data_IF_240463432212
#
_entry.id   IF_240463432212
#
_cell.length_a   1.000
_cell.length_b   1.000
_cell.length_c   1.000
_cell.angle_alpha   90.00
_cell.angle_beta   90.00
_cell.angle_gamma   90.00
#
_symmetry.space_group_name_H-M   'P 1'
#
loop_
_entity.id
_entity.type
_entity.pdbx_description
1 polymer ?
#
# COMPACT_ATOMS: atom_id res chain seq x y z
N UNK A 1 9.71 30.16 -0.14
CA UNK A 1 8.81 30.00 -1.77
C UNK A 1 9.69 29.02 -2.34
N UNK A 2 10.30 28.88 -2.82
CA UNK A 2 11.22 27.72 -4.06
C UNK A 2 11.24 26.87 -3.67
N UNK A 3 11.01 26.16 -1.72
CA UNK A 3 11.01 24.85 -1.42
C UNK A 3 9.87 24.31 -1.43
N UNK A 4 8.57 24.92 -1.09
CA UNK A 4 7.17 24.58 -2.07
C UNK A 4 7.02 24.11 -3.08
N UNK A 5 7.45 25.19 -3.95
CA UNK A 5 7.55 25.09 -5.49
C UNK A 5 7.57 23.65 -6.02
N UNK A 6 9.12 23.42 -5.53
CA UNK A 6 10.04 22.35 -6.09
C UNK A 6 9.31 20.93 -5.28
N UNK A 7 8.18 21.18 -4.70
CA UNK A 7 7.28 19.46 -4.03
C UNK A 7 5.68 18.98 -5.28
N UNK A 8 6.23 19.84 -6.09
CA UNK A 8 4.80 19.50 -6.94
C UNK A 8 5.22 19.25 -8.25
N UNK A 9 4.96 18.30 -8.68
CA UNK A 9 5.83 17.02 -10.14
C UNK A 9 5.82 18.62 -10.99
N UNK A 10 4.28 18.59 -11.62
CA UNK A 10 4.15 19.67 -12.55
C UNK A 10 5.38 21.31 -12.15
N UNK A 11 5.77 21.37 -11.37
CA UNK A 11 6.32 22.50 -10.84
C UNK A 11 7.87 22.36 -11.21
N UNK A 12 8.70 20.90 -10.75
CA UNK A 12 9.99 20.57 -10.99
C UNK A 12 9.73 20.12 -12.90
N UNK A 13 9.05 20.14 -13.54
CA UNK A 13 8.52 19.83 -14.86
C UNK A 13 9.34 21.07 -15.90
N UNK A 14 7.90 22.17 -14.70
CA UNK A 14 7.99 23.27 -15.84
C UNK A 14 9.73 23.99 -15.54
N UNK A 15 10.12 23.96 -14.30
CA UNK A 15 11.46 24.45 -13.63
C UNK A 15 12.75 23.55 -15.04
N UNK A 16 12.75 22.44 -15.31
CA UNK A 16 13.39 21.45 -16.25
C UNK A 16 13.28 22.11 -17.81
N UNK A 17 12.03 22.34 -18.33
CA UNK A 17 11.90 22.95 -19.22
C UNK A 17 12.37 24.51 -19.35
N UNK A 18 12.19 25.03 -18.19
CA UNK A 18 12.73 26.64 -18.58
C UNK A 18 14.53 26.00 -18.47
N UNK A 19 15.06 25.67 -17.77
CA UNK A 19 16.62 25.19 -17.99
C UNK A 19 16.33 24.75 -19.81
N UNK A 20 16.19 24.08 -20.26
CA UNK A 20 16.10 23.57 -21.27
C UNK A 20 15.46 24.87 -22.59
N UNK A 21 14.81 25.69 -22.34
CA UNK A 21 14.94 26.36 -23.12
C UNK A 21 15.90 27.84 -22.85
N UNK A 22 16.30 28.26 -22.02
CA UNK A 22 17.19 29.23 -21.38
C UNK A 22 18.46 28.93 -22.18
N UNK A 23 18.96 27.17 -22.01
CA UNK A 23 20.03 27.02 -22.86
C UNK A 23 19.43 26.89 -24.64
N UNK A 24 18.88 26.68 -24.88
CA UNK A 24 18.20 27.31 -26.60
C UNK A 24 18.42 29.16 -26.62
N UNK A 25 17.87 29.74 -25.56
CA UNK A 25 17.69 31.36 -25.52
C UNK A 25 19.50 31.44 -25.80
N UNK A 26 20.32 31.25 -24.73
CA UNK A 26 21.31 31.51 -24.55
C UNK A 26 22.12 31.27 -26.55
N UNK A 27 21.80 29.65 -26.54
CA UNK A 27 22.35 29.51 -27.76
C UNK A 27 22.23 30.56 -29.21
N UNK A 28 20.73 31.11 -29.05
CA UNK A 28 20.16 31.89 -30.07
C UNK A 28 21.20 33.03 -30.02
N UNK A 29 20.65 34.04 -28.58
CA UNK A 29 21.62 35.04 -28.75
C UNK A 29 23.38 34.89 -28.89
N UNK A 30 23.68 34.33 -28.63
CA UNK A 30 25.38 33.84 -28.72
C UNK A 30 25.08 33.84 -30.51
N UNK A 31 24.43 33.38 -31.01
CA UNK A 31 24.21 33.22 -32.63
C UNK A 31 24.10 34.32 -33.37
N UNK A 32 23.08 35.56 -32.45
CA UNK A 32 22.44 36.37 -32.94
C UNK A 32 23.51 37.71 -33.18
N UNK A 33 24.01 37.50 -31.81
CA UNK A 33 25.67 38.25 -32.10
C UNK A 33 26.98 37.79 -32.28
N UNK A 34 26.97 36.93 -33.54
CA UNK A 34 27.95 36.62 -33.83
C UNK A 34 27.79 37.40 -35.27
N UNK A 35 26.58 37.14 -36.09
CA UNK A 35 25.52 37.84 -36.86
C UNK A 35 25.58 38.93 -37.11
N UNK A 36 25.33 40.50 -35.96
CA UNK A 36 25.38 40.78 -35.72
C UNK A 36 26.79 41.97 -36.01
N UNK A 37 27.99 41.18 -35.50
CA UNK A 37 29.61 41.61 -35.89
C UNK A 37 29.81 41.26 -37.25
N UNK A 38 29.02 40.38 -38.17
CA UNK A 38 29.43 40.25 -39.43
C UNK A 38 28.75 40.99 -40.12
N UNK A 39 27.48 41.76 -39.95
CA UNK A 39 26.74 42.95 -40.66
C UNK A 39 27.54 44.36 -40.32
N UNK A 40 27.79 44.66 -39.03
CA UNK A 40 28.49 45.66 -38.75
C UNK A 40 30.07 45.62 -39.57
N UNK A 41 30.48 44.53 -40.30
CA UNK A 41 31.76 44.72 -40.55
C UNK A 41 31.83 45.00 -42.02
N UNK A 42 30.41 43.97 -42.10
CA UNK A 42 29.81 44.40 -43.77
C UNK A 42 29.67 45.60 -43.83
N UNK A 43 28.74 46.70 -43.23
CA UNK A 43 28.27 47.84 -43.34
C UNK A 43 29.61 48.27 -43.19
N UNK A 44 30.83 48.48 -42.18
CA UNK A 44 32.03 48.88 -42.34
C UNK A 44 32.50 49.11 -44.23
N UNK A 45 32.74 47.75 -44.22
CA UNK A 45 33.50 47.62 -45.98
C UNK A 45 32.31 48.59 -47.06
N UNK A 46 31.00 48.08 -46.45
CA UNK A 46 30.20 48.70 -48.10
C UNK A 46 30.31 50.39 -47.67
N UNK A 47 30.49 51.06 -46.36
CA UNK A 47 30.38 52.62 -46.41
C UNK A 47 31.17 53.37 -46.59
N UNK A 48 32.46 52.57 -46.44
CA UNK A 48 33.87 53.43 -46.32
C UNK A 48 34.88 52.92 -47.23
N UNK A 49 34.88 51.31 -47.18
CA UNK A 49 36.08 51.01 -48.00
C UNK A 49 35.79 50.79 -49.59
N UNK A 50 34.70 49.84 -50.01
CA UNK A 50 33.41 50.60 -51.37
C UNK A 50 33.89 51.94 -51.64
N UNK A 51 33.62 52.54 -50.83
CA UNK A 51 33.73 54.05 -51.39
C UNK A 51 34.59 54.47 -51.63
N UNK A 52 35.97 54.33 -50.47
CA UNK A 52 37.15 55.09 -51.27
C UNK A 52 37.67 53.86 -52.45
N UNK A 53 37.49 53.10 -52.94
CA UNK A 53 37.62 52.45 -54.01
C UNK A 53 37.12 52.95 -54.84
N UNK A 54 35.72 53.68 -55.04
CA UNK A 54 35.01 53.65 -55.79
C UNK A 54 35.90 55.46 -56.19
N UNK A 55 35.83 55.94 -55.63
CA UNK A 55 36.88 57.40 -55.41
C UNK A 55 38.00 57.58 -56.02
N UNK A 56 38.28 56.37 -55.25
CA UNK A 56 40.20 56.92 -56.15
C UNK A 56 40.00 55.89 -57.54
N UNK A 57 39.65 54.82 -57.57
CA UNK A 57 38.91 54.27 -58.82
C UNK A 57 38.81 55.18 -60.21
N UNK A 58 37.75 56.35 -59.59
CA UNK A 58 37.16 57.40 -60.33
C UNK A 58 38.19 58.42 -61.01
N UNK A 59 38.82 58.72 -59.69
CA UNK A 59 40.12 59.77 -59.72
C UNK A 59 40.93 58.96 -60.70
N UNK A 60 41.32 58.13 -60.88
CA UNK A 60 42.77 57.20 -61.59
C UNK A 60 41.95 57.45 -63.35
N UNK A 61 40.68 56.90 -63.35
CA UNK A 61 40.16 57.29 -64.80
C UNK A 61 40.01 59.05 -65.02
N UNK A 62 39.75 60.05 -64.11
CA UNK A 62 39.91 61.09 -64.52
C UNK A 62 40.68 61.83 -64.51
N UNK A 63 42.15 61.43 -63.86
CA UNK A 63 43.82 61.88 -64.25
C UNK A 63 44.06 61.41 -65.29
N UNK A 64 43.88 59.73 -66.36
CA UNK A 64 43.52 59.35 -67.39
C UNK A 64 43.11 60.12 -68.86
N UNK A 65 41.97 60.56 -68.18
CA UNK A 65 41.26 61.28 -68.60
C UNK A 65 41.43 62.35 -69.48
N UNK A 66 41.98 64.02 -68.00
CA UNK A 66 42.59 64.43 -68.19
C UNK A 66 44.33 64.95 -69.02
N UNK A 67 45.25 63.78 -68.98
CA UNK A 67 46.20 64.10 -69.59
C UNK A 67 45.98 63.73 -71.24
N UNK A 68 44.92 62.94 -71.41
CA UNK A 68 44.03 62.26 -72.99
C UNK A 68 43.71 64.22 -73.58
N UNK A 69 43.30 64.86 -72.59
CA UNK A 69 42.61 66.04 -73.07
C UNK A 69 43.82 67.00 -73.23
N UNK A 70 45.03 66.80 -72.60
CA UNK A 70 46.01 67.45 -73.13
C UNK A 70 46.56 66.98 -74.80
N UNK A 71 46.80 65.68 -74.44
CA UNK A 71 46.89 65.79 -76.14
C UNK A 71 46.08 66.01 -77.18
N UNK A 72 44.74 66.26 -76.63
CA UNK A 72 44.24 66.64 -77.75
C UNK A 72 44.07 68.24 -78.17
N UNK A 73 44.35 68.55 -76.81
CA UNK A 73 44.88 69.88 -77.01
C UNK A 73 46.30 70.40 -77.57
N UNK A 74 46.95 69.58 -77.84
CA UNK A 74 47.99 69.64 -78.69
C UNK A 74 48.15 69.12 -80.11
N UNK A 75 47.36 68.01 -80.03
CA UNK A 75 46.97 67.44 -81.42
C UNK A 75 45.54 68.11 -82.87
N UNK A 76 44.81 69.05 -81.67
CA UNK A 76 43.61 70.01 -82.84
C UNK A 76 43.69 71.07 -82.25
N UNK A 77 44.68 71.81 -81.69
CA UNK A 77 44.72 73.26 -80.56
C UNK A 77 45.13 74.35 -81.71
N UNK A 78 45.54 73.74 -82.88
CA UNK A 78 45.62 74.71 -84.14
C UNK A 78 44.36 75.70 -84.16
N UNK A 79 43.35 75.01 -84.14
CA UNK A 79 42.09 75.87 -84.07
C UNK A 79 41.73 76.47 -82.89
N UNK A 80 41.45 77.62 -82.52
CA UNK A 80 41.30 78.29 -81.36
C UNK A 80 40.01 77.69 -80.35
N UNK A 81 38.71 77.48 -81.28
CA UNK A 81 37.57 76.53 -80.61
C UNK A 81 37.96 75.36 -79.73
N UNK A 82 38.87 74.59 -80.79
CA UNK A 82 39.64 73.57 -80.41
C UNK A 82 40.38 73.46 -79.15
N UNK A 83 40.69 74.44 -79.25
CA UNK A 83 42.12 75.02 -78.28
C UNK A 83 41.36 75.27 -76.45
N UNK A 84 40.62 76.07 -76.85
CA UNK A 84 39.84 76.78 -75.74
C UNK A 84 38.97 75.50 -75.49
N UNK A 85 38.21 74.48 -76.00
CA UNK A 85 37.64 73.59 -75.54
C UNK A 85 38.18 71.91 -74.51
N UNK A 86 39.47 72.05 -74.99
CA UNK A 86 40.06 70.65 -74.47
C UNK A 86 40.87 71.12 -73.55
N UNK A 87 41.48 72.49 -73.44
CA UNK A 87 42.13 72.93 -72.65
C UNK A 87 41.30 73.27 -71.29
N UNK A 88 40.03 73.61 -71.63
CA UNK A 88 39.38 73.99 -70.73
C UNK A 88 38.74 72.87 -69.61
N UNK A 89 38.57 71.75 -70.84
CA UNK A 89 38.46 70.03 -70.01
C UNK A 89 39.58 69.50 -69.16
N UNK A 90 40.74 69.70 -69.23
CA UNK A 90 42.14 69.86 -68.84
C UNK A 90 41.73 70.03 -67.48
N UNK A 91 41.44 71.58 -67.67
CA UNK A 91 41.48 72.29 -66.53
C UNK A 91 40.28 71.83 -65.54
N UNK A 92 39.44 72.07 -65.71
CA UNK A 92 38.25 71.43 -65.17
C UNK A 92 38.07 70.00 -64.69
N UNK A 93 38.74 69.11 -65.19
CA UNK A 93 39.29 67.96 -64.50
C UNK A 93 40.40 67.89 -63.63
N UNK A 94 41.38 69.28 -63.55
CA UNK A 94 42.51 69.68 -62.65
C UNK A 94 41.41 69.82 -61.18
N UNK A 95 40.34 70.64 -61.31
CA UNK A 95 40.08 71.22 -60.36
C UNK A 95 39.31 69.88 -59.43
N UNK A 96 38.60 68.99 -60.44
CA UNK A 96 37.90 67.36 -59.66
C UNK A 96 38.89 66.85 -58.89
N UNK A 97 40.06 66.58 -60.22
CA UNK A 97 40.74 65.80 -59.28
C UNK A 97 41.70 66.47 -58.09
N UNK A 98 41.82 67.92 -57.71
CA UNK A 98 41.78 68.58 -56.57
C UNK A 98 41.18 68.90 -55.64
N UNK A 99 40.17 68.50 -55.84
CA UNK A 99 39.19 68.52 -55.16
C UNK A 99 38.92 67.30 -53.85
N UNK A 100 38.94 66.01 -55.16
CA UNK A 100 38.55 64.94 -54.82
C UNK A 100 39.60 64.21 -53.93
N UNK A 101 41.10 64.36 -54.07
CA UNK A 101 41.95 63.44 -53.35
C UNK A 101 42.42 64.26 -52.02
N UNK A 102 42.03 65.81 -52.55
CA UNK A 102 41.88 66.38 -50.61
C UNK A 102 41.29 66.40 -50.22
N UNK A 103 39.85 65.73 -50.60
CA UNK A 103 38.38 65.62 -49.75
C UNK A 103 39.06 64.09 -49.07
N UNK A 104 39.33 63.09 -49.89
CA UNK A 104 39.82 62.15 -49.60
C UNK A 104 41.10 61.66 -48.39
N UNK A 105 42.03 62.65 -48.52
CA UNK A 105 43.08 63.02 -47.14
C UNK A 105 42.55 63.02 -46.20
N UNK A 106 41.11 63.72 -46.33
CA UNK A 106 40.88 64.26 -44.87
C UNK A 106 39.70 63.32 -44.36
N UNK A 107 39.19 62.33 -45.05
CA UNK A 107 38.14 61.78 -44.38
C UNK A 107 38.87 59.77 -44.57
N UNK A 108 39.74 59.63 -44.87
CA UNK A 108 40.17 58.11 -45.28
C UNK A 108 40.98 58.17 -43.86
N UNK A 109 40.78 57.54 -43.25
CA UNK A 109 41.44 56.42 -42.10
C UNK A 109 42.86 56.24 -42.27
N UNK A 110 43.62 56.19 -40.77
CA UNK A 110 45.61 56.23 -41.67
C UNK A 110 45.75 55.56 -41.95
N UNK A 111 45.35 54.18 -41.38
CA UNK A 111 45.07 52.98 -41.89
C UNK A 111 44.97 52.31 -43.32
N UNK A 112 44.44 52.97 -43.77
CA UNK A 112 43.42 52.56 -45.08
C UNK A 112 44.56 52.23 -45.99
N UNK A 113 44.74 51.10 -47.05
CA UNK A 113 45.63 51.00 -47.91
C UNK A 113 45.41 51.59 -48.95
N UNK A 114 46.90 52.44 -49.79
CA UNK A 114 46.34 53.10 -50.86
C UNK A 114 46.56 54.55 -49.83
N UNK A 115 46.46 55.19 -49.01
CA UNK A 115 46.86 56.29 -48.54
C UNK A 115 47.80 56.93 -48.71
N UNK A 116 48.80 56.32 -48.07
CA UNK A 116 50.20 56.49 -48.79
C UNK A 116 50.42 57.03 -50.35
N UNK A 117 50.11 56.00 -51.05
CA UNK A 117 50.49 56.53 -52.58
C UNK A 117 49.44 57.44 -53.24
N UNK A 118 48.36 57.63 -52.60
CA UNK A 118 47.15 59.19 -51.95
C UNK A 118 47.97 60.25 -52.12
N UNK A 119 49.13 60.20 -51.31
CA UNK A 119 49.65 61.50 -50.71
C UNK A 119 51.03 61.25 -51.11
N UNK A 120 51.70 60.58 -51.85
CA UNK A 120 52.13 60.81 -52.96
C UNK A 120 52.17 61.63 -53.98
N UNK A 121 50.44 60.82 -54.46
CA UNK A 121 50.20 61.53 -55.66
C UNK A 121 49.71 63.04 -55.36
N UNK A 122 48.98 63.52 -54.47
CA UNK A 122 48.77 64.92 -54.16
C UNK A 122 50.46 65.45 -53.97
N UNK A 123 51.64 65.18 -53.30
CA UNK A 123 52.63 65.62 -53.36
C UNK A 123 53.19 66.05 -55.05
N UNK A 124 53.04 65.28 -55.73
CA UNK A 124 53.41 65.29 -57.24
C UNK A 124 52.72 65.69 -58.62
N UNK A 125 51.52 65.94 -57.96
CA UNK A 125 50.34 66.25 -58.93
C UNK A 125 49.81 67.64 -58.98
N UNK A 126 50.48 68.77 -58.19
CA UNK A 126 50.37 70.39 -58.54
C UNK A 126 51.82 71.11 -59.31
N UNK A 127 53.00 70.04 -58.67
CA UNK A 127 53.99 70.13 -59.90
C UNK A 127 53.44 70.00 -61.38
N UNK A 128 53.49 69.02 -61.37
CA UNK A 128 52.82 68.30 -62.88
C UNK A 128 51.69 69.43 -63.66
N UNK A 129 50.86 69.91 -62.63
CA UNK A 129 49.83 70.75 -63.33
C UNK A 129 50.55 72.12 -63.68
N UNK A 130 51.27 72.80 -63.20
CA UNK A 130 51.94 73.78 -63.18
C UNK A 130 52.98 73.51 -64.52
N UNK A 131 53.52 72.18 -64.86
CA UNK A 131 54.52 71.80 -65.90
C UNK A 131 53.78 72.16 -66.99
N UNK A 132 52.45 71.34 -67.24
CA UNK A 132 51.26 71.46 -68.41
C UNK A 132 51.14 73.30 -68.59
N UNK A 133 50.86 74.13 -67.22
CA UNK A 133 50.17 75.21 -67.99
C UNK A 133 51.91 75.79 -68.30
N UNK A 134 52.98 75.56 -68.20
CA UNK A 134 54.19 76.04 -68.87
C UNK A 134 53.66 75.68 -70.15
N UNK A 135 53.82 74.14 -70.43
CA UNK A 135 53.30 73.80 -71.89
C UNK A 135 52.97 74.45 -72.43
N UNK A 136 51.53 74.98 -71.84
CA UNK A 136 50.54 75.53 -72.82
C UNK A 136 50.96 76.61 -73.71
N UNK A 137 51.47 77.56 -72.04
CA UNK A 137 52.31 78.52 -72.93
C UNK A 137 53.43 78.67 -73.66
N UNK A 138 53.89 77.64 -73.95
CA UNK A 138 55.28 77.02 -74.14
C UNK A 138 54.35 77.09 -76.30
N UNK A 139 53.59 76.04 -76.37
CA UNK A 139 52.70 75.90 -77.56
C UNK A 139 52.39 76.96 -78.16
N UNK A 140 51.57 77.63 -77.55
CA UNK A 140 51.17 79.43 -77.89
C UNK A 140 51.67 80.09 -77.94
N UNK A 141 53.33 80.29 -77.90
CA UNK A 141 54.64 81.27 -77.71
C UNK A 141 54.92 80.75 -79.25
N UNK A 142 55.35 79.42 -79.40
CA UNK A 142 55.88 78.64 -80.63
C UNK A 142 55.04 78.96 -81.57
N UNK A 143 53.88 79.44 -81.83
CA UNK A 143 52.31 79.09 -82.92
C UNK A 143 52.39 77.85 -83.00
N UNK A 144 51.70 76.97 -82.23
CA UNK A 144 51.71 75.99 -81.77
C UNK A 144 52.18 74.46 -82.45
N UNK A 145 53.50 74.73 -82.02
CA UNK A 145 54.68 73.69 -82.19
C UNK A 145 54.37 72.64 -81.38
N UNK A 146 53.72 71.47 -81.25
CA UNK A 146 54.07 70.21 -80.67
C UNK A 146 55.24 69.51 -80.07
N UNK A 147 56.15 69.45 -80.82
CA UNK A 147 57.75 69.32 -79.95
C UNK A 147 57.81 70.38 -78.51
N UNK A 148 57.97 71.92 -79.13
CA UNK A 148 57.90 72.50 -77.92
C UNK A 148 57.19 72.20 -76.51
N UNK A 149 56.18 72.37 -76.89
CA UNK A 149 55.08 71.86 -75.88
C UNK A 149 55.33 70.48 -74.99
N UNK A 150 55.48 69.44 -75.55
CA UNK A 150 55.80 68.03 -75.10
C UNK A 150 57.45 67.82 -74.33
N UNK A 151 58.31 68.81 -74.92
CA UNK A 151 59.92 68.93 -74.31
C UNK A 151 59.32 69.60 -72.89
N UNK A 152 58.35 70.22 -72.89
CA UNK A 152 58.18 71.14 -71.52
C UNK A 152 57.60 70.12 -70.06
N UNK A 153 56.83 68.95 -70.62
CA UNK A 153 55.98 67.95 -69.76
C UNK A 153 55.99 66.82 -70.27
N UNK A 154 57.49 66.10 -70.83
CA UNK A 154 57.82 64.49 -71.19
C UNK A 154 58.11 64.23 -69.76
N UNK A 155 57.46 63.71 -69.90
CA UNK A 155 57.39 62.16 -68.21
C UNK A 155 56.67 62.83 -66.91
N UNK A 156 56.37 63.95 -67.52
CA UNK A 156 55.74 64.33 -65.49
C UNK A 156 54.77 64.02 -65.27
N UNK A 157 53.71 63.38 -66.14
CA UNK A 157 52.72 62.39 -65.53
C UNK A 157 53.24 60.98 -65.29
N UNK A 158 54.57 60.56 -65.57
CA UNK A 158 54.40 59.10 -65.03
C UNK A 158 54.65 59.00 -63.42
N UNK A 159 54.96 59.71 -62.95
CA UNK A 159 55.13 59.29 -61.57
C UNK A 159 53.69 59.65 -60.86
N UNK A 160 52.78 60.79 -60.91
CA UNK A 160 51.24 60.68 -60.98
C UNK A 160 50.46 60.13 -60.91
N UNK A 161 50.61 59.18 -62.39
CA UNK A 161 50.22 57.81 -63.08
C UNK A 161 50.26 56.72 -62.48
N UNK A 162 51.85 56.51 -61.83
CA UNK A 162 51.81 55.48 -61.29
C UNK A 162 51.59 55.40 -59.53
N UNK A 163 51.42 56.26 -58.78
CA UNK A 163 51.15 56.72 -57.25
C UNK A 163 49.49 56.14 -57.39
N UNK A 164 49.27 56.50 -58.43
CA UNK A 164 47.18 57.11 -58.24
C UNK A 164 46.50 55.59 -58.84
N UNK A 165 47.57 54.90 -60.01
CA UNK A 165 47.65 52.96 -59.93
C UNK A 165 47.86 52.33 -58.88
N UNK A 166 49.16 52.71 -58.73
CA UNK A 166 49.13 51.57 -56.95
C UNK A 166 48.34 52.11 -55.82
N UNK A 167 47.38 53.35 -55.96
CA UNK A 167 46.89 53.81 -54.96
C UNK A 167 45.14 52.89 -55.21
N UNK A 168 44.94 52.57 -56.24
CA UNK A 168 43.61 52.02 -57.01
C UNK A 168 43.83 50.75 -56.55
N UNK A 169 44.96 49.99 -57.13
CA UNK A 169 45.25 48.99 -56.98
C UNK A 169 45.07 48.37 -55.33
N UNK A 170 46.11 48.92 -54.41
CA UNK A 170 46.22 48.68 -53.03
C UNK A 170 44.23 48.95 -52.38
N UNK A 171 43.88 49.55 -52.80
CA UNK A 171 42.18 49.82 -52.42
C UNK A 171 41.30 48.29 -52.83
N UNK A 172 41.26 47.96 -53.91
CA UNK A 172 40.77 47.27 -54.75
C UNK A 172 41.24 45.99 -54.42
N UNK A 173 42.62 45.45 -53.89
CA UNK A 173 42.98 44.31 -53.19
C UNK A 173 42.88 44.47 -51.39
N UNK A 174 42.57 45.23 -51.21
CA UNK A 174 42.38 45.47 -49.85
C UNK A 174 40.90 44.98 -50.04
N UNK A 175 39.67 45.48 -50.63
CA UNK A 175 38.26 45.50 -50.35
C UNK A 175 38.19 44.29 -50.77
N UNK A 176 39.06 43.21 -51.91
CA UNK A 176 39.23 41.90 -52.11
C UNK A 176 39.30 40.82 -51.24
N UNK A 177 40.28 41.23 -50.25
CA UNK A 177 40.80 40.34 -48.88
C UNK A 177 39.78 40.88 -47.83
N UNK A 178 39.28 41.78 -47.24
CA UNK A 178 38.08 42.14 -46.86
C UNK A 178 36.41 41.26 -46.78
N UNK A 179 36.13 41.22 -48.21
CA UNK A 179 35.19 40.77 -48.96
C UNK A 179 35.44 39.29 -48.71
N UNK A 180 36.51 38.47 -49.24
CA UNK A 180 36.81 37.09 -48.68
C UNK A 180 36.83 36.70 -46.92
N UNK A 181 37.59 38.08 -46.74
CA UNK A 181 37.33 37.83 -44.95
C UNK A 181 36.12 37.49 -44.23
N UNK A 182 35.03 37.97 -44.60
CA UNK A 182 34.13 38.14 -43.94
C UNK A 182 33.02 36.88 -44.64
N UNK A 183 33.11 36.45 -45.77
CA UNK A 183 32.86 35.78 -46.40
C UNK A 183 32.81 34.10 -45.72
N UNK A 184 34.26 34.28 -45.34
CA UNK A 184 34.56 33.30 -44.65
C UNK A 184 34.05 33.52 -42.78
N UNK A 185 34.46 34.67 -42.27
CA UNK A 185 33.60 34.91 -41.16
C UNK A 185 32.09 34.48 -40.99
N UNK A 186 31.76 35.44 -41.49
CA UNK A 186 29.64 34.45 -42.39
C UNK A 186 29.91 33.54 -42.16
N UNK A 187 30.49 32.15 -42.64
CA UNK A 187 30.25 31.15 -42.89
C UNK A 187 31.10 30.17 -41.53
N UNK A 188 31.78 30.82 -40.76
CA UNK A 188 32.34 30.30 -39.50
C UNK A 188 31.34 30.93 -38.62
N UNK A 189 30.87 31.92 -38.44
CA UNK A 189 29.62 32.42 -37.60
C UNK A 189 28.02 31.65 -37.36
N UNK A 190 28.14 31.26 -38.87
CA UNK A 190 26.97 30.28 -39.21
C UNK A 190 27.36 28.56 -38.69
N UNK A 191 28.43 28.42 -38.95
CA UNK A 191 28.84 26.66 -38.34
C UNK A 191 29.18 26.74 -36.92
N UNK A 192 29.49 27.81 -36.47
CA UNK A 192 29.94 27.70 -35.03
C UNK A 192 27.89 28.00 -34.52
N UNK A 193 27.24 29.36 -34.76
CA UNK A 193 26.32 28.86 -34.55
C UNK A 193 25.03 27.97 -34.55
N UNK A 194 25.04 26.88 -35.64
CA UNK A 194 24.65 25.97 -35.90
C UNK A 194 24.98 25.20 -34.99
N UNK A 195 25.87 24.68 -35.00
CA UNK A 195 26.59 23.90 -33.90
C UNK A 195 26.69 23.94 -32.25
N UNK A 196 26.74 25.24 -31.60
CA UNK A 196 26.25 25.68 -30.48
C UNK A 196 24.94 25.50 -30.32
N UNK A 197 23.85 25.47 -30.81
CA UNK A 197 22.67 25.37 -31.42
C UNK A 197 22.30 24.27 -31.27
N UNK A 198 22.66 23.14 -32.03
CA UNK A 198 22.77 21.42 -32.18
C UNK A 198 23.39 21.33 -30.53
N UNK A 199 24.09 21.18 -30.07
CA UNK A 199 24.71 21.31 -28.82
C UNK A 199 23.86 21.31 -27.85
N UNK A 200 23.07 22.97 -27.29
CA UNK A 200 22.36 22.97 -26.40
C UNK A 200 21.03 22.27 -26.51
N UNK A 201 20.83 21.91 -27.70
CA UNK A 201 19.44 21.07 -28.09
C UNK A 201 19.30 19.65 -27.46
N UNK A 202 20.85 18.98 -27.44
CA UNK A 202 20.99 17.59 -27.23
C UNK A 202 21.35 17.82 -25.99
N UNK A 203 22.14 18.82 -25.50
CA UNK A 203 22.33 18.93 -23.98
C UNK A 203 20.68 18.84 -23.33
N UNK A 204 19.78 19.91 -23.47
CA UNK A 204 18.18 20.22 -23.01
C UNK A 204 17.88 18.50 -22.94
N UNK A 205 17.99 17.83 -24.26
CA UNK A 205 17.04 16.20 -24.33
C UNK A 205 17.74 15.88 -23.26
N UNK A 206 18.98 15.58 -23.27
CA UNK A 206 20.21 14.53 -22.81
C UNK A 206 19.07 14.96 -20.85
N UNK A 207 18.95 16.05 -20.41
CA UNK A 207 18.81 16.83 -19.45
C UNK A 207 17.55 16.48 -19.05
N UNK A 208 16.76 16.60 -20.01
CA UNK A 208 15.17 16.13 -19.44
C UNK A 208 14.73 14.87 -19.69
N UNK A 209 15.75 13.54 -20.40
CA UNK A 209 15.75 12.10 -20.77
C UNK A 209 15.63 12.20 -19.39
N UNK A 210 16.99 12.10 -18.99
CA UNK A 210 17.94 11.69 -17.46
C UNK A 210 16.91 11.80 -16.32
N UNK A 211 16.27 13.54 -16.23
CA UNK A 211 15.53 13.77 -15.26
C UNK A 211 14.67 12.94 -15.24
N UNK A 212 13.56 12.99 -16.23
CA UNK A 212 12.16 12.02 -16.34
C UNK A 212 12.47 10.93 -16.16
N UNK A 213 13.36 10.41 -16.60
CA UNK A 213 13.41 8.90 -16.28
C UNK A 213 13.80 8.92 -14.61
N UNK A 214 14.62 9.46 -14.05
CA UNK A 214 14.85 9.23 -12.92
C UNK A 214 13.68 9.97 -11.65
N UNK A 215 13.30 11.02 -11.82
CA UNK A 215 12.00 11.47 -11.40
C UNK A 215 10.88 10.73 -11.23
N UNK A 216 10.34 10.20 -12.25
CA UNK A 216 9.04 9.64 -12.86
C UNK A 216 9.40 8.09 -13.14
N UNK A 217 9.84 7.68 -14.05
CA UNK A 217 9.78 6.34 -14.69
C UNK A 217 10.32 5.13 -13.81
N UNK A 218 11.51 5.48 -12.89
CA UNK A 218 11.91 4.64 -11.68
C UNK A 218 10.83 4.65 -10.64
N UNK A 219 10.50 5.76 -10.17
CA UNK A 219 9.56 5.40 -9.25
C UNK A 219 8.12 5.00 -9.73
N UNK A 220 7.36 4.88 -10.64
CA UNK A 220 6.73 4.46 -10.91
C UNK A 220 6.68 3.24 -11.45
N UNK A 221 8.18 3.06 -11.85
CA UNK A 221 8.39 1.16 -12.14
C UNK A 221 8.32 0.50 -10.74
N UNK A 222 8.92 0.96 -9.71
CA UNK A 222 9.00 0.34 -8.33
C UNK A 222 7.36 0.96 -8.19
N UNK A 223 6.68 1.37 -8.01
CA UNK A 223 5.20 1.26 -7.35
C UNK A 223 4.62 -0.08 -8.52
N UNK A 224 4.84 -0.32 -9.61
CA UNK A 224 4.16 -1.53 -10.33
C UNK A 224 4.69 -2.52 -9.58
N UNK A 225 6.06 -2.83 -9.61
CA UNK A 225 6.50 -3.91 -9.00
C UNK A 225 5.97 -4.43 -7.59
N UNK A 226 6.14 -3.05 -6.40
CA UNK A 226 5.53 -3.23 -5.06
C UNK A 226 3.68 -3.42 -5.63
N UNK A 227 3.21 -2.88 -6.10
CA UNK A 227 1.94 -3.31 -6.29
C UNK A 227 1.78 -4.52 -6.90
N UNK A 228 2.35 -5.52 -8.10
CA UNK A 228 1.72 -6.42 -8.27
C UNK A 228 2.68 -8.08 -7.13
N UNK A 229 3.79 -7.71 -6.12
CA UNK A 229 3.79 -7.91 -5.17
C UNK A 229 2.94 -8.28 -3.91
N UNK A 230 2.41 -7.20 -3.83
CA UNK A 230 1.48 -6.94 -2.93
C UNK A 230 0.14 -7.66 -3.19
N UNK A 231 -0.27 -7.71 -4.64
CA UNK A 231 -1.64 -8.40 -5.18
C UNK A 231 -1.03 -10.10 -5.13
N UNK A 232 0.15 -10.56 -5.06
CA UNK A 232 0.40 -11.81 -5.15
C UNK A 232 0.83 -12.25 -3.47
N UNK A 233 0.33 -11.51 -2.44
CA UNK A 233 0.43 -11.73 -1.55
C UNK A 233 1.41 -11.42 -0.09
N UNK A 234 2.66 -10.93 -0.82
CA UNK A 234 3.89 -10.43 -0.68
C UNK A 234 3.53 -8.97 0.09
N UNK A 235 3.04 -8.86 1.47
CA UNK A 235 3.49 -7.88 2.61
C UNK A 235 4.32 -7.41 3.04
N UNK A 236 5.87 -8.01 3.07
CA UNK A 236 7.41 -7.49 3.23
C UNK A 236 7.39 -6.19 2.12
N UNK A 237 6.94 -5.77 1.50
CA UNK A 237 7.99 -4.87 -0.01
C UNK A 237 7.23 -3.56 1.30
N UNK A 238 8.67 -2.41 1.35
CA UNK A 238 8.11 -1.10 1.12
C UNK A 238 8.35 -0.05 0.89
N UNK A 239 7.80 0.96 -0.18
CA UNK A 239 8.23 1.86 -0.83
C UNK A 239 9.08 3.00 -0.07
N UNK A 240 9.71 3.74 -1.21
CA UNK A 240 10.63 4.41 -0.49
C UNK A 240 9.32 6.35 -0.54
N UNK A 241 9.22 6.76 0.89
CA UNK A 241 8.78 8.25 0.87
C UNK A 241 9.26 9.22 0.77
N UNK A 242 10.50 9.34 0.29
CA UNK A 242 11.54 10.52 0.53
C UNK A 242 10.98 11.53 -0.30
N UNK A 243 10.23 11.11 -1.30
CA UNK A 243 9.74 12.09 -2.32
C UNK A 243 8.88 12.73 -1.52
N UNK A 244 8.98 14.24 -1.83
CA UNK A 244 7.89 15.49 -1.04
C UNK A 244 6.60 15.55 -2.55
N UNK A 245 6.82 14.76 -3.29
CA UNK A 245 5.67 14.99 -4.37
C UNK A 245 4.27 14.00 -4.84
N UNK A 246 3.58 13.90 -5.75
CA UNK A 246 2.94 12.88 -5.86
C UNK A 246 2.98 11.81 -5.24
N UNK A 247 4.10 11.47 -6.73
CA UNK A 247 4.46 9.78 -6.94
C UNK A 247 5.14 9.56 -5.79
N UNK A 248 5.39 10.44 -4.20
CA UNK A 248 5.78 10.21 -2.93
C UNK A 248 4.30 9.73 -1.74
N UNK A 249 3.15 10.67 -2.28
CA UNK A 249 2.18 10.64 -1.56
C UNK A 249 1.82 9.24 -2.05
N UNK A 250 1.38 8.93 -3.04
CA UNK A 250 1.01 7.79 -3.97
C UNK A 250 1.65 6.48 -2.58
N UNK A 251 3.03 6.85 -3.08
CA UNK A 251 3.82 5.45 -2.19
C UNK A 251 3.46 5.37 -1.12
N UNK A 252 3.12 6.50 0.48
CA UNK A 252 2.32 6.58 1.33
C UNK A 252 1.54 5.78 1.77
N UNK A 253 0.72 6.26 0.04
CA UNK A 253 -0.70 4.98 0.62
C UNK A 253 -0.46 4.04 0.35
N UNK A 254 0.49 3.31 -0.69
CA UNK A 254 0.46 2.10 -0.71
C UNK A 254 0.76 0.97 0.38
N UNK A 255 2.05 1.91 1.27
CA UNK A 255 2.71 1.67 2.16
C UNK A 255 1.32 1.40 3.61
N UNK A 256 0.69 2.13 3.57
CA UNK A 256 -0.95 2.51 4.47
C UNK A 256 -1.20 0.87 4.27
N UNK A 257 -2.25 1.19 2.87
CA UNK A 257 -2.74 -0.02 2.35
C UNK A 257 -2.24 -1.53 2.66
N UNK A 258 -1.05 -1.59 2.53
CA UNK A 258 0.04 -2.75 2.74
C UNK A 258 -0.34 -3.25 4.55
N UNK A 259 0.19 -2.40 5.06
CA UNK A 259 0.09 -2.10 6.74
C UNK A 259 -1.15 -2.80 6.90
N UNK A 260 -2.33 -2.09 6.49
CA UNK A 260 -3.87 -2.57 7.04
C UNK A 260 -3.80 -3.83 6.42
N UNK A 261 -3.48 -4.22 5.41
CA UNK A 261 -3.88 -5.54 4.97
C UNK A 261 -2.74 -6.63 5.48
N UNK A 262 -1.69 -6.64 6.17
CA UNK A 262 -1.11 -7.13 6.87
C UNK A 262 -1.60 -7.11 8.41
N UNK A 263 -2.27 -6.34 9.01
CA UNK A 263 -3.38 -5.69 10.29
C UNK A 263 -4.39 -7.23 9.93
N UNK A 264 -5.13 -7.04 8.95
CA UNK A 264 -6.32 -7.99 9.06
C UNK A 264 -5.75 -9.65 8.82
N UNK A 265 -4.88 -9.50 7.75
CA UNK A 265 -4.14 -10.87 7.99
C UNK A 265 -3.99 -11.26 9.45
N UNK A 266 -3.51 -10.72 10.08
CA UNK A 266 -2.73 -11.22 11.45
C UNK A 266 -4.23 -10.95 12.04
N UNK A 267 -4.99 -10.42 12.36
CA UNK A 267 -6.18 -10.68 13.01
C UNK A 267 -6.65 -12.15 12.11
N UNK A 268 -7.18 -12.25 11.33
CA UNK A 268 -7.53 -13.43 10.81
C UNK A 268 -6.74 -14.64 11.16
N UNK A 269 -5.56 -15.12 10.89
CA UNK A 269 -4.65 -15.69 11.54
C UNK A 269 -4.90 -16.03 13.00
N UNK A 270 -5.03 -15.19 13.61
CA UNK A 270 -5.46 -15.26 15.36
C UNK A 270 -6.24 -15.79 15.76
N UNK A 271 -7.72 -15.37 14.95
CA UNK A 271 -9.06 -16.24 15.08
C UNK A 271 -8.99 -17.62 14.79
N UNK A 272 -8.36 -17.75 13.80
CA UNK A 272 -8.50 -19.00 12.94
C UNK A 272 -7.75 -20.05 14.08
N UNK A 273 -6.34 -19.74 14.97
CA UNK A 273 -5.63 -20.61 15.84
C UNK A 273 -7.02 -20.39 17.38
N UNK A 274 -7.78 -19.31 17.72
CA UNK A 274 -8.51 -19.42 18.47
C UNK A 274 -9.44 -20.32 18.56
N UNK A 275 -9.74 -20.36 17.23
CA UNK A 275 -10.93 -21.68 16.90
C UNK A 275 -10.58 -22.69 16.62
N UNK A 276 -9.11 -23.20 15.69
CA UNK A 276 -8.28 -24.24 16.58
C UNK A 276 -8.20 -24.37 17.68
N UNK A 277 -8.01 -24.22 18.59
CA UNK A 277 -7.84 -23.96 20.57
C UNK A 277 -9.39 -24.46 20.88
N UNK A 278 -10.54 -24.00 20.27
CA UNK A 278 -11.61 -23.81 21.11
C UNK A 278 -12.36 -25.31 20.26
N UNK A 279 -11.89 -25.88 18.61
CA UNK A 279 -12.90 -27.08 18.12
C UNK A 279 -11.76 -28.09 18.99
N UNK A 280 -10.38 -28.17 19.47
CA UNK A 280 -9.52 -28.97 20.23
C UNK A 280 -10.62 -29.44 21.43
N UNK A 281 -11.16 -27.78 22.12
CA UNK A 281 -11.75 -28.04 23.49
C UNK A 281 -13.56 -29.22 23.52
N UNK A 282 -13.80 -29.18 22.45
CA UNK A 282 -15.19 -29.42 21.96
C UNK A 282 -14.72 -30.83 21.56
N UNK A 283 -13.64 -31.13 20.51
CA UNK A 283 -13.67 -32.52 21.05
C UNK A 283 -13.21 -33.25 22.50
N UNK A 284 -12.18 -32.73 23.18
CA UNK A 284 -11.88 -33.43 24.59
C UNK A 284 -13.63 -33.68 25.25
N UNK A 285 -14.57 -32.23 25.38
CA UNK A 285 -15.80 -32.46 25.62
C UNK A 285 -16.98 -33.40 25.26
N UNK A 286 -16.58 -34.02 24.04
CA UNK A 286 -16.97 -35.01 23.12
C UNK A 286 -16.72 -36.34 24.36
N UNK A 287 -15.43 -36.44 24.06
CA UNK A 287 -14.82 -37.96 24.34
C UNK A 287 -15.08 -37.78 25.89
N UNK A 288 -15.26 -36.82 27.03
CA UNK A 288 -15.97 -37.02 28.09
C UNK A 288 -17.46 -37.32 28.19
N UNK A 289 -18.15 -36.88 27.49
CA UNK A 289 -19.41 -37.02 26.98
C UNK A 289 -19.61 -38.22 26.86
N UNK A 290 -19.02 -39.02 25.85
CA UNK A 290 -19.37 -40.47 25.52
C UNK A 290 -18.66 -41.18 26.70
N UNK A 291 -18.06 -41.46 27.39
CA UNK A 291 -17.40 -41.87 28.46
C UNK A 291 -18.69 -41.49 29.81
N UNK A 292 -19.12 -40.71 30.14
CA UNK A 292 -20.10 -40.23 30.74
C UNK A 292 -21.45 -41.16 30.71
N UNK A 293 -21.74 -40.91 29.07
CA UNK A 293 -22.83 -41.76 28.41
C UNK A 293 -22.55 -43.53 28.38
N UNK A 294 -21.59 -43.72 28.11
CA UNK A 294 -21.04 -45.36 28.34
C UNK A 294 -21.41 -45.60 30.33
N UNK A 295 -20.78 -44.48 30.85
CA UNK A 295 -20.91 -45.21 32.60
C UNK A 295 -22.25 -44.93 32.86
N UNK A 296 -23.12 -43.92 32.39
CA UNK A 296 -24.80 -44.40 32.56
C UNK A 296 -25.12 -45.45 32.01
N UNK A 297 -25.22 -45.81 31.17
CA UNK A 297 -25.43 -46.92 30.36
C UNK A 297 -25.43 -48.22 31.24
N UNK A 298 -23.99 -48.35 31.87
CA UNK A 298 -24.10 -49.23 32.73
C UNK A 298 -24.95 -49.02 34.10
N UNK A 299 -24.66 -48.02 34.53
CA UNK A 299 -25.61 -47.62 35.88
C UNK A 299 -27.14 -47.76 35.17
N UNK A 300 -27.91 -47.10 34.27
CA UNK A 300 -28.95 -48.02 33.78
C UNK A 300 -29.07 -49.69 33.83
N UNK A 301 -28.06 -50.06 33.51
CA UNK A 301 -28.00 -51.93 33.17
C UNK A 301 -28.10 -52.17 34.82
N UNK A 302 -27.50 -51.85 35.74
CA UNK A 302 -27.21 -52.20 36.99
C UNK A 302 -28.46 -51.90 37.84
N UNK A 303 -29.25 -50.67 37.40
CA UNK A 303 -30.33 -50.26 37.76
C UNK A 303 -32.06 -51.53 37.11
N UNK A 304 -31.50 -51.57 36.01
CA UNK A 304 -32.93 -53.02 35.39
C UNK A 304 -32.76 -53.80 36.30
N UNK A 305 -30.88 -54.72 36.66
CA UNK A 305 -30.59 -56.10 37.20
C UNK A 305 -31.44 -55.74 38.81
N UNK A 306 -31.40 -54.39 39.23
CA UNK A 306 -32.13 -54.20 40.84
C UNK A 306 -33.66 -54.30 40.29
N UNK A 307 -33.93 -53.76 39.47
CA UNK A 307 -35.49 -53.90 39.54
C UNK A 307 -36.06 -55.48 39.41
N UNK A 308 -35.55 -55.97 38.42
CA UNK A 308 -35.54 -57.74 38.20
C UNK A 308 -35.52 -58.46 39.66
N UNK A 309 -34.42 -58.14 40.59
CA UNK A 309 -34.43 -58.40 41.36
C UNK A 309 -35.57 -58.42 42.63
N UNK A 310 -36.00 -56.85 42.39
CA UNK A 310 -36.39 -56.59 43.13
C UNK A 310 -38.34 -56.82 42.89
N UNK A 311 -38.29 -57.38 41.70
CA UNK A 311 -39.54 -58.09 41.30
C UNK A 311 -39.63 -59.73 41.56
N UNK A 312 -38.86 -59.82 41.61
CA UNK A 312 -38.63 -61.12 42.53
C UNK A 312 -38.56 -60.98 43.83
N UNK A 313 -37.89 -60.77 44.82
CA UNK A 313 -38.31 -60.37 46.20
C UNK A 313 -39.37 -59.51 46.17
N UNK A 314 -40.63 -58.81 45.78
CA UNK A 314 -42.06 -58.83 45.64
C UNK A 314 -42.93 -59.91 45.09
N UNK A 315 -42.49 -60.82 44.45
CA UNK A 315 -43.48 -62.18 44.37
C UNK A 315 -42.95 -63.12 45.63
N UNK A 316 -41.63 -62.96 45.96
CA UNK A 316 -41.17 -64.11 47.38
C UNK A 316 -42.40 -63.44 48.40
N UNK A 317 -42.40 -62.02 49.24
CA UNK A 317 -42.76 -61.64 49.76
C UNK A 317 -44.23 -61.80 49.37
N UNK A 318 -44.66 -62.15 47.91
CA UNK A 318 -46.03 -62.09 48.00
C UNK A 318 -46.31 -63.63 48.39
N UNK A 319 -45.42 -64.75 47.75
CA UNK A 319 -45.33 -65.89 48.53
C UNK A 319 -45.53 -66.10 49.97
N UNK A 320 -44.53 -65.48 50.52
CA UNK A 320 -44.80 -65.53 52.15
C UNK A 320 -46.12 -65.13 52.62
N UNK A 321 -46.51 -63.68 52.50
CA UNK A 321 -47.93 -63.40 52.83
C UNK A 321 -49.03 -64.60 52.71
N UNK A 322 -48.82 -65.30 51.45
CA UNK A 322 -49.78 -66.22 51.09
C UNK A 322 -49.76 -67.84 51.76
N UNK A 323 -48.48 -67.83 52.16
CA UNK A 323 -48.06 -68.74 53.19
C UNK A 323 -48.55 -68.03 54.69
N UNK A 324 -48.58 -67.41 55.07
CA UNK A 324 -48.74 -66.75 56.35
C UNK A 324 -50.08 -66.29 56.83
N UNK A 325 -51.01 -66.43 55.60
CA UNK A 325 -52.34 -66.74 55.51
C UNK A 325 -53.00 -67.73 55.96
N UNK A 326 -52.46 -68.87 55.06
CA UNK A 326 -52.73 -70.13 55.22
C UNK A 326 -52.28 -70.75 55.97
N UNK A 327 -51.27 -70.35 57.17
CA UNK A 327 -50.91 -70.90 58.87
C UNK A 327 -51.84 -69.94 59.75
N UNK A 328 -52.34 -68.92 59.46
CA UNK A 328 -53.41 -68.19 60.01
C UNK A 328 -54.81 -69.17 60.03
N UNK A 329 -54.81 -69.50 58.95
CA UNK A 329 -56.30 -69.78 58.64
C UNK A 329 -56.27 -71.47 59.50
N UNK A 330 -55.11 -72.08 59.26
CA UNK A 330 -55.38 -73.34 59.89
C UNK A 330 -54.76 -73.43 61.54
N UNK A 331 -54.20 -72.07 61.82
CA UNK A 331 -54.26 -71.54 63.57
C UNK A 331 -55.76 -71.80 63.71
N UNK A 332 -56.23 -71.17 63.43
CA UNK A 332 -57.71 -70.50 63.51
C UNK A 332 -58.64 -71.94 63.46
N UNK A 333 -58.39 -72.50 62.50
CA UNK A 333 -59.30 -73.92 63.10
C UNK A 333 -58.95 -75.34 64.20
N UNK A 334 -57.65 -74.85 64.20
CA UNK A 334 -57.08 -75.29 65.52
C UNK A 334 -57.45 -75.02 66.82
N UNK A 335 -58.14 -73.55 66.63
CA UNK A 335 -58.19 -72.94 68.10
C UNK A 335 -59.39 -72.85 68.08
N UNK A 336 -60.24 -72.85 66.95
CA UNK A 336 -62.13 -73.41 66.90
C UNK A 336 -61.67 -74.89 67.30
N UNK A 337 -61.70 -75.64 67.27
CA UNK A 337 -62.04 -77.75 67.58
C UNK A 337 -60.79 -77.58 68.58
N UNK A 338 -60.23 -76.73 69.49
CA UNK A 338 -59.58 -76.71 71.03
C UNK A 338 -60.88 -75.92 71.85
N UNK A 339 -61.86 -74.97 71.05
CA UNK A 339 -62.59 -74.71 71.51
C UNK A 339 -63.81 -75.69 72.23
N UNK A 340 -63.96 -75.91 70.71
CA UNK A 340 -65.12 -76.91 70.92
C UNK A 340 -64.45 -78.66 72.12
N UNK A 341 -63.68 -78.61 71.85
CA UNK A 341 -63.26 -79.42 73.13
C UNK A 341 -62.82 -79.23 74.63
N UNK A 342 -62.97 -77.81 74.64
CA UNK A 342 -63.21 -77.11 76.01
C UNK A 342 -64.53 -77.01 76.15
N UNK A 343 -65.34 -76.63 75.49
CA UNK A 343 -67.16 -77.04 75.61
C UNK A 343 -67.93 -78.60 76.04
N UNK A 344 -67.18 -79.38 75.56
CA UNK A 344 -67.29 -80.95 75.70
C UNK A 344 -66.82 -80.72 77.04
N UNK A 345 -65.55 -80.58 77.51
CA UNK A 345 -65.01 -81.13 78.88
C UNK A 345 -65.88 -80.21 80.01
N UNK A 346 -66.14 -79.19 79.38
CA UNK A 346 -67.00 -78.44 81.13
C UNK A 346 -68.46 -79.15 80.57
N UNK A 347 -69.06 -79.39 79.83
CA UNK A 347 -70.19 -80.17 80.04
C UNK A 347 -70.22 -81.93 80.51
N UNK A 348 -69.16 -82.31 79.91
CA UNK A 348 -68.63 -83.85 80.70
C UNK A 348 -68.45 -83.56 82.52
N UNK A 349 -67.68 -82.50 82.52
CA UNK A 349 -67.57 -82.05 83.84
C UNK A 349 -69.02 -81.72 84.82
N UNK A 350 -70.03 -80.92 84.05
CA UNK A 350 -71.39 -80.34 84.92
C UNK A 350 -72.17 -81.93 84.81
N UNK A 351 -71.77 -83.02 84.23
CA UNK A 351 -72.27 -84.46 84.05
C UNK A 351 -71.66 -85.10 85.25
N UNK A 352 -70.56 -84.80 85.73
CA UNK A 352 -69.56 -85.73 86.42
C UNK A 352 -70.44 -85.03 88.13
N UNK A 353 -70.10 -83.91 88.34
CA UNK A 353 -70.97 -83.16 89.45
C UNK A 353 -72.25 -83.54 90.05
N UNK A 354 -73.11 -83.45 88.70
CA UNK A 354 -74.76 -84.10 88.97
C UNK A 354 -74.48 -85.81 89.57
N UNK A 355 -73.77 -86.04 88.95
CA UNK A 355 -73.47 -87.90 89.64
C UNK A 355 -72.87 -87.71 90.48
N UNK A 356 -71.64 -86.90 91.00
CA UNK A 356 -71.31 -86.91 92.22
C UNK A 356 -72.53 -86.81 93.41
N UNK A 357 -73.10 -85.44 93.05
CA UNK A 357 -74.84 -85.06 94.08
C UNK A 357 -75.69 -86.30 94.18
N UNK A 358 -76.19 -87.41 93.28
CA UNK A 358 -76.38 -88.21 93.11
C UNK A 358 -75.77 -89.23 93.75
N UNK A 359 -74.77 -89.83 93.64
CA UNK A 359 -74.02 -90.21 94.78
C UNK A 359 -74.43 -90.21 96.35
N UNK A 360 -73.89 -88.74 96.60
CA UNK A 360 -74.07 -88.20 97.76
C UNK A 360 -75.77 -88.57 98.55
N UNK A 361 -76.43 -88.21 97.67
CA UNK A 361 -78.00 -88.50 97.82
C UNK A 361 -77.98 -90.02 98.54
N UNK A 362 -77.56 -90.83 97.69
CA UNK A 362 -77.84 -92.81 98.10
C UNK A 362 -77.02 -92.36 98.94
N UNK A 363 -75.86 -92.03 99.82
CA UNK A 363 -75.11 -92.41 100.89
C UNK A 363 -75.64 -92.28 102.04
N UNK A 364 -76.14 -90.70 101.90
CA UNK A 364 -77.07 -90.10 102.83
C UNK A 364 -78.05 -90.82 103.18
N UNK A 365 -79.00 -91.45 102.21
CA UNK A 365 -79.73 -92.39 102.27
C UNK A 365 -79.88 -93.72 102.71
N UNK A 366 -78.32 -94.21 102.74
CA UNK A 366 -77.78 -95.53 103.12
C UNK A 366 -77.58 -95.53 104.73
N UNK A 367 -77.18 -94.11 104.96
CA UNK A 367 -76.95 -94.24 106.37
C UNK A 367 -77.94 -93.70 107.85
N UNK A 368 -78.77 -93.29 106.92
CA UNK A 368 -80.68 -93.15 107.72
C UNK A 368 -80.82 -95.13 107.85
N UNK A 369 -81.08 -95.66 106.84
CA UNK A 369 -81.53 -96.86 106.58
C UNK A 369 -80.86 -97.75 108.16
N UNK A 370 -79.48 -97.38 107.83
CA UNK A 370 -78.40 -98.32 108.60
C UNK A 370 -78.53 -97.51 110.09
N UNK A 371 -78.89 -96.47 111.17
CA UNK A 371 -79.61 -96.25 111.73
C UNK A 371 -81.00 -96.78 112.23
N UNK A 372 -81.67 -96.47 111.41
CA UNK A 372 -82.70 -97.60 111.49
C UNK A 372 -82.84 -98.85 111.78
N UNK A 373 -81.56 -99.95 110.72
CA UNK A 373 -81.55 -100.84 111.26
C UNK A 373 -80.94 -101.08 112.70
N UNK A 374 -80.51 -100.19 113.33
CA UNK A 374 -79.40 -99.86 114.59
C UNK A 374 -80.63 -99.90 115.99
N UNK A 375 -81.65 -99.09 115.73
CA UNK A 375 -82.66 -98.93 116.39
C UNK A 375 -83.38 -100.25 116.59
N UNK A 376 -83.48 -100.89 115.75
CA UNK A 376 -84.63 -102.16 115.52
C UNK A 376 -83.60 -103.06 116.43
N UNK A 377 -82.13 -103.33 116.31
CA UNK A 377 -81.34 -104.38 116.73
C UNK A 377 -81.55 -103.78 118.52
N UNK A 378 -81.49 -102.20 119.02
CA UNK A 378 -81.26 -102.41 120.44
C UNK A 378 -82.98 -102.71 121.03
N UNK A 379 -84.03 -102.60 120.66
CA UNK A 379 -85.17 -102.95 120.67
C UNK A 379 -85.22 -104.04 120.65
N UNK A 380 -84.52 -105.06 119.91
CA UNK A 380 -84.58 -106.90 120.11
C UNK A 380 -83.73 -107.15 121.32
N UNK A 381 -82.24 -106.39 121.58
CA UNK A 381 -82.05 -107.20 122.59
C UNK A 381 -82.65 -106.61 123.91
N UNK A 382 -83.13 -105.20 124.03
CA UNK A 382 -84.17 -105.10 125.32
C UNK A 382 -85.41 -106.30 125.63
N UNK A 383 -85.87 -106.56 124.28
CA UNK A 383 -87.25 -107.85 124.10
C UNK A 383 -86.11 -109.27 124.86
N UNK A 384 -85.07 -108.91 124.30
CA UNK A 384 -84.31 -110.66 124.95
C UNK A 384 -84.09 -110.70 125.97
N UNK A 385 -83.38 -109.80 126.86
CA UNK A 385 -83.15 -109.74 128.42
C UNK A 385 -84.49 -110.01 129.14
N UNK A 386 -85.50 -109.32 128.64
CA UNK A 386 -87.05 -109.70 129.64
C UNK A 386 -87.49 -110.79 129.19
N UNK A 387 -87.13 -111.08 128.18
CA UNK A 387 -87.50 -112.91 127.94
C UNK A 387 -86.48 -114.36 128.84
N UNK A 388 -84.87 -113.43 129.31
CA UNK A 388 -84.56 -114.29 129.76
C UNK A 388 -85.12 -114.15 131.18
N UNK A 389 -85.09 -113.10 131.65
CA UNK A 389 -85.57 -112.55 132.69
C UNK A 389 -86.94 -113.53 133.65
N UNK A 390 -88.04 -113.47 132.45
CA UNK A 390 -89.29 -114.22 132.36
C UNK A 390 -88.98 -115.80 132.52
N UNK A 391 -87.95 -115.88 131.28
CA UNK A 391 -87.58 -117.23 131.54
C UNK A 391 -87.40 -118.41 133.25
N UNK A 392 -85.90 -117.25 133.56
CA UNK A 392 -85.72 -117.39 134.96
C UNK A 392 -86.65 -117.93 135.96
N UNK A 393 -87.38 -116.58 136.24
CA UNK A 393 -88.57 -116.96 136.98
C UNK A 393 -90.13 -117.83 137.22
N UNK A 394 -89.85 -118.06 135.65
CA UNK A 394 -90.75 -119.34 135.35
C UNK A 394 -90.72 -120.76 135.92
N UNK A 395 -88.86 -121.21 135.39
CA UNK A 395 -88.00 -121.78 135.91
C UNK A 395 -87.71 -122.20 137.51
N UNK A 396 -87.53 -121.09 138.00
CA UNK A 396 -87.93 -121.13 139.55
C UNK A 396 -89.26 -121.35 140.29
N UNK A 397 -90.27 -121.24 140.07
CA UNK A 397 -91.56 -121.26 140.36
C UNK A 397 -92.07 -122.47 139.81
N UNK A 398 -91.57 -123.33 138.68
CA UNK A 398 -91.93 -124.65 138.60
C UNK A 398 -90.74 -125.61 139.27
N UNK A 399 -89.84 -125.93 140.25
CA UNK A 399 -89.25 -126.06 140.84
C UNK A 399 -90.07 -126.34 141.85
N UNK A 400 -91.08 -124.90 142.38
CA UNK A 400 -91.48 -125.08 144.00
C UNK A 400 -92.83 -126.20 143.89
N UNK A 401 -93.32 -126.55 142.45
CA UNK A 401 -94.67 -127.24 142.56
C UNK A 401 -94.47 -128.48 142.18
N UNK A 402 -93.54 -129.58 142.73
CA UNK A 402 -93.19 -131.10 143.22
C UNK A 402 -93.85 -131.68 141.74
N UNK A 403 -93.89 -132.45 141.95
CA UNK A 403 -94.58 -133.56 140.61
C UNK A 403 -95.75 -133.22 139.53
N UNK A 404 -96.48 -132.20 139.87
CA UNK A 404 -97.06 -131.07 139.03
C UNK A 404 -96.65 -130.60 137.93
N UNK A 405 -95.26 -130.12 138.21
CA UNK A 405 -94.53 -129.27 137.22
C UNK A 405 -93.64 -129.33 136.28
N UNK A 406 -93.51 -130.83 136.11
CA UNK A 406 -92.17 -131.34 135.60
C UNK A 406 -92.73 -131.02 133.85
N UNK A 407 -93.92 -130.49 133.67
CA UNK A 407 -93.87 -130.29 132.42
C UNK A 407 -94.07 -128.79 131.63
N UNK A 408 -94.13 -127.94 132.31
CA UNK A 408 -93.24 -126.57 132.72
C UNK A 408 -92.04 -126.24 132.98
N UNK A 409 -91.03 -126.45 133.47
CA UNK A 409 -89.58 -126.47 133.81
C UNK A 409 -88.81 -126.64 132.57
#
# INVERSE_FOLDING_TARGET
MLSRFQQNLRNKFLLLIAIAFSLILLAVVRGFSAFDQVIEDYNHMASHDVTAMAEISAMNVDFKIQVQEWKNTLIRGAKQDQREKYWAKFNEKADQITKRYTHLLNVLPADQPGLSELKAFASSYPPMIAAYKRGYQAYIESQFDIPSADKAVKGIDRAPTEHLTNAANAVTEYVLSVSQGLTQSASNARTTSTAIMLVAMLAGIALFAWYFSRSILVPLNELTIASTRIARGDLSVTLDVSKRDQLGTLAGNFNLIQRELGGIIGHLRHQTRELDTQLSRLFSDFNSMQSTLSQQAKQTGTLTDNMASMDSQGQDIGNAIEYANHTIVDARKRTDLGQSMFENNVQSGQAMLTAAENAATIIGSLQQNSDDIGNIVNVINGIAEQTNLLALNAAIEAARAGESGRGFA
#
